data_IF_585338483235
#
_entry.id   IF_585338483235
#
_cell.length_a   1.000
_cell.length_b   1.000
_cell.length_c   1.000
_cell.angle_alpha   90.00
_cell.angle_beta   90.00
_cell.angle_gamma   90.00
#
_symmetry.space_group_name_H-M   'P 1'
#
loop_
_entity.id
_entity.type
_entity.pdbx_description
1 polymer ?
#
# COMPACT_ATOMS: atom_id res chain seq x y z
N UNK A 1 -12.07 -3.76 -9.53
CA UNK A 1 -10.75 -3.90 -9.71
C UNK A 1 -10.78 -4.43 -11.18
N UNK A 2 -9.49 -4.41 -11.87
CA UNK A 2 -9.31 -4.47 -13.54
C UNK A 2 -8.66 -5.58 -13.20
N UNK A 3 -9.11 -7.04 -13.87
CA UNK A 3 -8.24 -7.95 -13.83
C UNK A 3 -7.82 -8.12 -15.21
N UNK A 4 -7.49 -7.17 -16.18
CA UNK A 4 -6.11 -7.34 -17.09
C UNK A 4 -5.12 -6.48 -17.01
N UNK A 5 -5.30 -5.48 -15.54
CA UNK A 5 -4.48 -4.40 -15.08
C UNK A 5 -3.57 -5.41 -14.32
N UNK A 6 -4.21 -6.20 -13.88
CA UNK A 6 -3.74 -7.19 -12.07
C UNK A 6 -2.74 -8.42 -13.02
N UNK A 7 -3.40 -8.90 -14.04
CA UNK A 7 -2.48 -9.95 -14.77
C UNK A 7 -1.46 -9.44 -15.72
N UNK A 8 -1.54 -7.76 -16.18
CA UNK A 8 -0.55 -7.69 -16.79
C UNK A 8 0.68 -7.52 -15.60
N UNK A 9 0.63 -7.16 -14.34
CA UNK A 9 1.05 -6.90 -12.66
C UNK A 9 2.04 -8.36 -12.66
N UNK A 10 0.99 -9.43 -12.81
CA UNK A 10 1.71 -10.75 -12.29
C UNK A 10 2.73 -11.17 -13.70
N UNK A 11 2.50 -10.84 -14.77
CA UNK A 11 3.47 -11.54 -15.77
C UNK A 11 4.97 -10.20 -15.97
N UNK A 12 4.09 -8.86 -15.09
CA UNK A 12 5.68 -8.10 -15.41
C UNK A 12 6.76 -8.75 -14.00
N UNK A 13 6.16 -9.35 -12.87
CA UNK A 13 6.61 -9.89 -11.81
C UNK A 13 7.24 -11.35 -11.78
N UNK A 14 6.92 -12.25 -12.66
CA UNK A 14 6.93 -13.41 -12.76
C UNK A 14 8.58 -13.81 -12.45
N UNK A 15 9.50 -13.60 -13.34
CA UNK A 15 10.78 -13.20 -13.13
C UNK A 15 11.50 -13.07 -11.50
N UNK A 16 10.99 -12.23 -11.17
CA UNK A 16 11.31 -12.03 -9.70
C UNK A 16 11.11 -12.88 -8.48
N UNK A 17 10.19 -13.83 -9.16
CA UNK A 17 9.89 -14.71 -7.94
C UNK A 17 9.12 -13.92 -6.69
N UNK A 18 9.03 -13.18 -6.55
CA UNK A 18 8.42 -12.46 -5.22
C UNK A 18 7.16 -12.54 -5.01
N UNK A 19 6.29 -13.10 -5.78
CA UNK A 19 5.05 -13.36 -5.26
C UNK A 19 4.57 -15.19 -5.64
N UNK A 20 3.32 -15.50 -5.69
CA UNK A 20 3.27 -16.85 -5.66
C UNK A 20 3.34 -17.38 -7.48
N UNK A 21 3.38 -18.77 -7.37
CA UNK A 21 3.47 -19.14 -8.91
C UNK A 21 1.98 -19.09 -9.14
N UNK A 22 2.08 -18.46 -10.22
CA UNK A 22 0.85 -18.03 -11.26
C UNK A 22 0.02 -19.21 -11.90
N UNK A 23 -0.02 -20.36 -12.15
CA UNK A 23 -0.18 -21.45 -13.35
C UNK A 23 -1.50 -20.95 -14.26
N UNK A 24 -2.68 -20.27 -13.73
CA UNK A 24 -3.54 -20.03 -14.88
C UNK A 24 -4.20 -18.55 -14.28
N UNK A 25 -3.94 -17.38 -15.13
CA UNK A 25 -5.27 -16.27 -14.84
C UNK A 25 -5.86 -16.33 -16.14
N UNK A 26 -7.17 -15.95 -15.70
CA UNK A 26 -8.38 -15.31 -16.59
C UNK A 26 -8.35 -13.57 -16.79
N UNK A 27 -8.14 -12.31 -17.24
CA UNK A 27 -8.35 -11.59 -17.11
C UNK A 27 -9.70 -11.03 -17.48
N UNK A 28 -10.68 -11.76 -18.12
CA UNK A 28 -11.98 -11.45 -17.83
C UNK A 28 -12.73 -11.94 -17.19
N UNK A 29 -12.57 -13.39 -16.59
CA UNK A 29 -13.28 -13.35 -15.79
C UNK A 29 -12.73 -12.96 -14.35
N UNK A 30 -11.46 -13.18 -13.87
CA UNK A 30 -10.52 -12.84 -12.86
C UNK A 30 -10.19 -13.73 -12.14
N UNK A 31 -10.92 -15.08 -13.01
CA UNK A 31 -10.40 -16.52 -11.89
C UNK A 31 -9.19 -16.44 -12.14
N UNK A 32 -7.71 -16.97 -10.75
CA UNK A 32 -6.65 -16.84 -10.53
C UNK A 32 -6.42 -18.22 -10.30
N UNK A 33 -5.51 -19.22 -10.47
CA UNK A 33 -5.11 -20.16 -9.68
C UNK A 33 -3.17 -20.11 -9.82
N UNK A 34 -3.23 -20.37 -8.60
CA UNK A 34 -1.61 -20.16 -8.11
C UNK A 34 -1.33 -21.34 -7.33
N UNK A 35 0.04 -21.76 -6.89
CA UNK A 35 0.57 -22.50 -6.12
C UNK A 35 -0.29 -21.78 -4.43
N UNK A 36 -0.56 -22.78 -3.58
CA UNK A 36 -0.59 -22.55 -2.27
C UNK A 36 0.45 -22.55 -1.68
N UNK A 37 0.49 -21.53 -0.97
CA UNK A 37 2.38 -21.68 0.16
C UNK A 37 1.94 -22.24 1.29
N UNK A 38 2.38 -22.89 1.47
CA UNK A 38 2.56 -24.10 2.53
C UNK A 38 2.89 -23.54 3.50
N UNK A 39 2.67 -24.10 5.25
CA UNK A 39 3.12 -23.40 6.29
C UNK A 39 3.78 -21.69 6.36
N UNK A 40 2.98 -21.33 5.17
CA UNK A 40 3.22 -19.41 5.42
C UNK A 40 2.59 -19.46 6.71
N UNK A 41 3.34 -17.79 7.08
CA UNK A 41 3.05 -17.08 8.14
C UNK A 41 2.80 -14.83 7.11
N UNK A 42 1.95 -14.66 7.94
CA UNK A 42 1.76 -13.00 7.28
C UNK A 42 2.81 -12.44 8.68
N UNK A 43 3.69 -11.36 8.27
CA UNK A 43 4.55 -10.57 8.90
C UNK A 43 3.77 -9.53 10.56
N UNK A 44 4.08 -10.35 11.24
CA UNK A 44 3.65 -9.39 12.51
C UNK A 44 4.50 -7.90 12.42
N UNK A 45 3.22 -7.09 12.52
CA UNK A 45 4.08 -5.33 12.38
C UNK A 45 4.64 -5.44 13.97
N UNK A 46 4.31 -5.91 14.76
CA UNK A 46 4.78 -5.46 15.88
C UNK A 46 6.36 -6.38 16.06
N UNK A 47 6.76 -7.28 15.72
CA UNK A 47 8.12 -8.02 14.72
C UNK A 47 9.13 -7.11 13.85
N UNK A 48 9.59 -6.27 15.02
CA UNK A 48 10.78 -5.41 13.83
C UNK A 48 12.10 -6.37 13.14
N UNK A 49 12.17 -7.62 13.48
CA UNK A 49 13.17 -7.98 13.09
C UNK A 49 12.41 -8.53 11.36
N UNK A 50 11.06 -9.13 11.15
CA UNK A 50 10.27 -9.47 10.30
C UNK A 50 9.89 -8.11 9.39
N UNK A 51 9.11 -7.41 10.18
CA UNK A 51 9.49 -5.77 9.56
C UNK A 51 10.62 -5.38 8.58
N UNK A 52 11.71 -5.37 9.23
CA UNK A 52 13.31 -5.27 8.56
C UNK A 52 13.46 -6.19 7.10
N UNK A 53 12.76 -6.98 7.24
CA UNK A 53 13.71 -8.25 5.97
C UNK A 53 11.80 -7.65 4.60
N UNK A 54 11.11 -7.64 5.49
CA UNK A 54 9.64 -7.18 4.72
C UNK A 54 9.55 -5.87 3.83
N UNK A 55 10.46 -4.84 4.60
CA UNK A 55 10.87 -3.26 3.93
C UNK A 55 11.91 -3.50 3.23
N UNK A 56 13.08 -4.50 3.29
CA UNK A 56 14.40 -5.02 2.54
C UNK A 56 13.76 -5.45 1.18
N UNK A 57 12.89 -6.46 1.17
CA UNK A 57 12.37 -6.66 0.10
C UNK A 57 11.22 -6.15 -1.08
N UNK A 58 10.67 -5.16 -0.05
CA UNK A 58 9.65 -4.03 -1.12
C UNK A 58 11.00 -2.57 -1.57
N UNK A 59 11.74 -2.83 -0.92
CA UNK A 59 13.30 -2.23 -1.42
C UNK A 59 13.72 -2.32 -3.02
N UNK A 60 14.08 -4.35 -2.43
CA UNK A 60 14.32 -4.60 -3.87
C UNK A 60 13.58 -4.82 -4.55
N UNK A 61 12.64 -4.94 -4.84
CA UNK A 61 11.36 -4.98 -5.82
C UNK A 61 11.06 -3.58 -6.51
N UNK A 62 11.14 -2.48 -5.58
CA UNK A 62 11.51 -1.25 -6.10
C UNK A 62 12.95 -0.93 -6.97
N UNK A 63 13.68 -1.37 -6.81
CA UNK A 63 14.94 -1.61 -7.47
C UNK A 63 15.31 -2.19 -8.81
N UNK A 64 14.03 -3.45 -9.13
CA UNK A 64 13.98 -3.89 -10.07
C UNK A 64 13.66 -2.69 -11.12
N UNK A 65 12.84 -1.73 -10.65
CA UNK A 65 12.51 -0.41 -12.19
C UNK A 65 11.19 -1.16 -13.13
N UNK A 66 10.87 -2.24 -12.95
CA UNK A 66 9.53 -2.82 -13.53
C UNK A 66 8.63 -1.51 -13.62
N UNK A 67 8.00 -2.08 -15.19
CA UNK A 67 7.39 -0.76 -15.90
C UNK A 67 6.07 -2.00 -15.78
N UNK A 68 4.54 -1.15 -16.08
CA UNK A 68 3.50 -1.87 -16.66
C UNK A 68 2.85 -0.46 -17.31
N UNK A 69 1.74 -0.81 -18.08
CA UNK A 69 1.25 0.51 -18.86
C UNK A 69 0.18 1.52 -18.18
N UNK A 70 0.08 1.29 -16.78
CA UNK A 70 -1.11 1.64 -16.10
C UNK A 70 0.06 2.46 -14.79
N UNK A 71 -0.77 3.53 -14.82
CA UNK A 71 -0.71 4.07 -13.27
C UNK A 71 -1.91 3.92 -12.06
N UNK A 72 -1.20 4.01 -10.55
CA UNK A 72 -2.29 4.29 -9.76
C UNK A 72 -2.31 6.04 -9.30
N UNK A 73 -3.98 6.13 -9.22
CA UNK A 73 -3.50 7.56 -8.77
C UNK A 73 -4.55 7.56 -7.56
N UNK A 74 -3.72 8.11 -6.43
CA UNK A 74 -3.97 7.93 -5.51
C UNK A 74 -5.46 9.57 -5.29
N UNK A 75 -5.44 10.14 -5.82
CA UNK A 75 -6.33 11.39 -5.93
C UNK A 75 -7.54 11.14 -6.48
N UNK A 76 -7.56 10.47 -7.37
CA UNK A 76 -8.74 9.35 -8.20
C UNK A 76 -9.41 8.40 -7.18
N UNK A 77 -8.56 7.81 -6.21
CA UNK A 77 -9.38 6.88 -5.60
C UNK A 77 -9.72 7.56 -4.42
N UNK A 78 -9.00 8.85 -3.57
CA UNK A 78 -10.00 9.68 -2.73
C UNK A 78 -11.53 9.86 -2.90
N UNK A 79 -11.14 10.12 -4.47
CA UNK A 79 -12.62 10.73 -5.04
C UNK A 79 -13.61 9.63 -5.19
N UNK A 80 -12.99 8.58 -5.98
CA UNK A 80 -14.01 7.16 -6.18
C UNK A 80 -14.54 6.57 -4.62
N UNK A 81 -14.12 6.61 -3.17
CA UNK A 81 -14.64 5.92 -2.24
C UNK A 81 -15.24 7.39 -1.74
N UNK A 82 -15.03 8.46 -1.54
CA UNK A 82 -16.20 9.21 -1.49
C UNK A 82 -17.41 9.30 -1.87
N UNK A 83 -17.40 9.11 -3.27
CA UNK A 83 -18.41 8.88 -4.50
C UNK A 83 -19.43 7.53 -4.01
N UNK A 84 -18.57 6.75 -3.29
CA UNK A 84 -19.58 5.83 -3.10
C UNK A 84 -20.52 6.03 -1.83
N UNK A 85 -20.40 6.90 -0.99
CA UNK A 85 -21.20 7.22 0.13
C UNK A 85 -22.41 7.67 -0.44
N UNK A 86 -23.14 8.02 -1.73
CA UNK A 86 -23.83 8.50 -2.32
C UNK A 86 -24.27 10.05 -1.82
N UNK A 87 -23.87 10.42 -1.47
CA UNK A 87 -24.26 12.04 -0.77
C UNK A 87 -24.51 11.81 1.07
N UNK A 88 -24.49 11.10 1.35
CA UNK A 88 -24.20 10.62 3.01
C UNK A 88 -23.13 11.38 3.75
N UNK A 89 -23.35 12.32 4.53
CA UNK A 89 -22.09 12.74 5.37
C UNK A 89 -21.47 11.63 6.10
N UNK A 90 -20.10 12.27 6.19
CA UNK A 90 -18.72 11.74 6.91
C UNK A 90 -20.07 11.48 8.63
N UNK A 91 -18.96 10.28 9.18
CA UNK A 91 -19.52 10.41 10.65
C UNK A 91 -18.45 11.64 10.93
N UNK A 92 -17.64 11.88 10.48
CA UNK A 92 -16.15 12.83 11.19
C UNK A 92 -16.65 14.34 10.97
N UNK A 93 -17.52 14.88 12.14
CA UNK A 93 -17.20 16.07 12.17
C UNK A 93 -16.94 17.31 11.05
N UNK A 94 -15.54 17.08 11.48
CA UNK A 94 -14.56 17.81 10.64
C UNK A 94 -13.54 17.86 9.34
N UNK A 95 -14.67 16.64 8.48
CA UNK A 95 -14.36 15.68 7.78
C UNK A 95 -14.06 16.83 6.30
N UNK A 96 -14.97 17.82 6.36
CA UNK A 96 -14.88 18.52 5.16
C UNK A 96 -12.93 19.37 4.82
N UNK A 97 -12.62 20.04 6.30
CA UNK A 97 -11.96 20.94 6.73
C UNK A 97 -10.35 19.66 6.85
N UNK A 98 -10.50 18.76 7.07
CA UNK A 98 -9.55 17.88 7.10
C UNK A 98 -9.17 17.73 5.67
N UNK A 99 -10.20 17.10 4.92
CA UNK A 99 -10.35 17.11 3.28
C UNK A 99 -9.45 18.38 2.57
N UNK A 100 -9.86 19.17 3.26
CA UNK A 100 -9.18 20.64 2.45
C UNK A 100 -7.49 20.29 2.61
N UNK A 101 -7.35 19.93 4.22
CA UNK A 101 -5.88 20.40 4.73
C UNK A 101 -5.49 19.25 3.50
N UNK A 102 -5.57 17.64 3.22
CA UNK A 102 -5.39 16.67 2.82
C UNK A 102 -4.84 17.72 1.04
N UNK A 103 -5.81 17.68 0.76
CA UNK A 103 -5.77 18.12 -0.86
C UNK A 103 -4.48 18.93 -1.27
N UNK A 104 -4.23 20.37 0.15
CA UNK A 104 -3.51 21.32 -0.20
C UNK A 104 -1.98 20.51 -0.48
N UNK A 105 -1.75 19.25 0.32
CA UNK A 105 -0.64 18.32 0.49
C UNK A 105 -0.44 18.27 -1.28
N UNK A 106 -1.34 18.35 -2.18
CA UNK A 106 -1.21 18.06 -3.56
C UNK A 106 0.18 18.77 -4.37
N UNK A 107 -0.19 20.20 -4.06
CA UNK A 107 0.91 20.43 -4.52
C UNK A 107 2.14 20.45 -4.19
N UNK A 108 2.60 20.72 -3.22
CA UNK A 108 3.78 19.62 -2.38
C UNK A 108 4.61 18.46 -2.84
N UNK A 109 3.60 17.73 -3.03
CA UNK A 109 3.97 16.42 -3.67
C UNK A 109 4.12 16.43 -5.17
N UNK A 110 3.60 16.73 -5.48
CA UNK A 110 3.71 16.97 -6.74
C UNK A 110 4.83 17.98 -7.29
N UNK A 111 5.41 18.78 -6.80
CA UNK A 111 6.43 19.77 -6.91
C UNK A 111 7.85 18.56 -6.04
N UNK A 112 7.78 17.61 -5.54
CA UNK A 112 9.01 16.86 -5.12
C UNK A 112 9.34 15.74 -6.30
N UNK A 113 10.96 15.50 -5.93
CA UNK A 113 11.31 14.50 -7.37
C UNK A 113 10.38 13.07 -7.14
N UNK A 114 9.90 12.53 -8.07
CA UNK A 114 9.46 10.99 -7.92
C UNK A 114 10.11 9.98 -9.12
N UNK A 115 10.52 8.80 -8.55
CA UNK A 115 11.17 7.66 -9.51
C UNK A 115 9.96 6.55 -9.87
N UNK A 116 9.04 7.31 -10.68
CA UNK A 116 7.59 6.96 -11.18
C UNK A 116 8.32 4.95 -11.36
N UNK A 117 7.58 3.83 -10.88
CA UNK A 117 7.86 2.40 -10.97
C UNK A 117 6.91 2.18 -10.67
N UNK A 118 6.57 0.16 -11.13
CA UNK A 118 6.01 -0.81 -10.19
C UNK A 118 5.44 -0.52 -9.31
N UNK A 119 4.56 -0.03 -8.23
CA UNK A 119 4.25 -0.07 -7.25
C UNK A 119 3.49 -1.18 -7.07
N UNK A 120 3.14 -1.68 -5.67
CA UNK A 120 2.12 -2.57 -5.36
C UNK A 120 1.03 -1.96 -4.49
N UNK A 121 0.99 -0.66 -4.44
CA UNK A 121 0.13 0.12 -3.44
C UNK A 121 -0.57 -0.48 -2.75
N UNK A 122 -0.86 -1.81 -2.55
CA UNK A 122 -1.00 -2.14 -1.24
C UNK A 122 -0.16 -3.07 -0.55
N UNK A 123 0.76 -2.47 -0.43
CA UNK A 123 2.30 -3.09 0.35
C UNK A 123 2.26 -3.09 2.20
N UNK A 124 0.80 -3.76 2.50
CA UNK A 124 0.86 -4.19 3.77
C UNK A 124 0.96 -5.04 4.54
N UNK A 125 1.55 -5.34 5.73
CA UNK A 125 2.29 -6.23 6.71
C UNK A 125 1.37 -7.62 6.26
N UNK A 126 -0.26 -8.06 6.34
CA UNK A 126 -0.56 -8.76 5.89
C UNK A 126 -0.61 -9.52 4.30
N UNK A 127 0.17 -8.92 3.36
CA UNK A 127 0.80 -9.30 2.19
C UNK A 127 1.90 -9.67 2.14
N UNK A 128 2.55 -9.88 2.87
CA UNK A 128 3.81 -10.17 3.17
C UNK A 128 3.95 -11.40 3.69
N UNK A 129 4.35 -12.54 3.22
CA UNK A 129 4.29 -13.89 3.36
C UNK A 129 5.61 -14.21 3.62
N UNK A 130 5.86 -14.75 4.90
CA UNK A 130 7.07 -15.57 4.79
C UNK A 130 7.23 -17.17 5.14
N UNK A 131 8.03 -17.74 3.97
CA UNK A 131 8.14 -19.26 3.13
C UNK A 131 9.15 -19.47 3.07
N UNK A 132 9.48 -21.02 3.80
CA UNK A 132 10.61 -21.52 3.52
C UNK A 132 10.85 -22.36 2.00
N UNK A 133 11.88 -22.33 1.22
CA UNK A 133 11.93 -22.76 0.03
C UNK A 133 11.96 -24.53 0.56
N UNK A 134 12.51 -25.10 -0.65
CA UNK A 134 12.70 -26.86 -0.73
C UNK A 134 14.24 -27.41 0.29
N UNK A 135 14.78 -26.41 0.41
CA UNK A 135 16.34 -26.45 0.69
C UNK A 135 16.09 -25.53 2.18
N UNK A 136 15.01 -25.18 3.12
CA UNK A 136 14.59 -24.75 4.27
C UNK A 136 14.85 -22.93 4.33
N UNK A 137 15.45 -22.54 3.01
CA UNK A 137 16.22 -21.37 3.20
C UNK A 137 14.89 -20.30 3.04
N UNK A 138 14.92 -19.05 4.63
CA UNK A 138 13.24 -18.26 4.26
C UNK A 138 13.52 -17.70 3.48
N UNK A 139 11.94 -17.42 2.50
CA UNK A 139 11.66 -16.33 1.14
C UNK A 139 10.56 -15.65 1.84
N UNK A 140 10.87 -14.43 0.88
CA UNK A 140 9.13 -13.35 1.79
C UNK A 140 9.03 -13.37 0.12
N UNK A 141 7.73 -13.93 0.06
CA UNK A 141 6.69 -13.58 -0.79
C UNK A 141 5.35 -12.31 -0.64
N UNK A 142 4.90 -11.23 -1.58
CA UNK A 142 4.30 -10.50 -1.39
C UNK A 142 3.46 -11.11 -2.43
N UNK A 143 2.37 -10.91 -1.77
CA UNK A 143 0.67 -11.68 -2.39
C UNK A 143 0.03 -10.11 -2.71
N UNK A 144 -1.18 -10.48 -3.41
CA UNK A 144 -2.58 -9.66 -3.61
C UNK A 144 -2.15 -8.12 -4.45
N UNK A 145 -1.59 -8.21 -5.60
CA UNK A 145 -1.24 -7.72 -6.26
C UNK A 145 -2.40 -6.53 -7.24
N UNK A 146 -3.77 -6.61 -6.86
CA UNK A 146 -4.66 -6.44 -7.71
C UNK A 146 -5.20 -4.72 -7.62
N UNK A 147 -3.79 -4.29 -6.56
CA UNK A 147 -4.03 -2.01 -6.96
C UNK A 147 -2.72 -1.68 -7.85
N UNK A 148 -1.88 -3.02 -7.92
CA UNK A 148 -0.07 -2.33 -8.51
C UNK A 148 -0.40 -1.31 -9.70
N UNK A 149 0.27 -0.80 -9.68
CA UNK A 149 0.42 -0.05 -10.87
C UNK A 149 2.02 0.90 -10.72
N UNK A 150 1.91 1.97 -11.76
CA UNK A 150 2.63 2.66 -12.08
C UNK A 150 2.75 4.15 -10.82
N UNK A 151 3.36 4.13 -9.80
CA UNK A 151 3.12 4.99 -8.77
C UNK A 151 4.99 5.94 -8.54
N UNK A 152 5.14 6.69 -7.49
CA UNK A 152 6.33 6.77 -6.21
C UNK A 152 6.44 5.94 -5.40
N UNK A 153 7.33 4.73 -5.16
CA UNK A 153 7.21 3.98 -4.25
C UNK A 153 7.19 4.31 -2.93
N UNK A 154 7.59 5.75 -2.81
CA UNK A 154 7.00 5.85 -1.38
C UNK A 154 5.77 5.99 -0.76
N UNK A 155 4.82 5.55 -1.79
CA UNK A 155 3.44 5.73 -1.20
C UNK A 155 3.61 4.18 -0.70
N UNK A 156 4.27 3.26 -0.77
CA UNK A 156 4.12 1.82 -0.62
C UNK A 156 4.56 1.66 0.71
N UNK A 157 5.75 2.79 1.11
CA UNK A 157 6.30 2.83 2.50
C UNK A 157 5.11 3.37 3.47
N UNK A 158 4.16 4.65 2.56
CA UNK A 158 3.22 5.52 3.31
C UNK A 158 2.04 4.31 4.02
N UNK A 159 1.97 3.40 3.08
CA UNK A 159 0.82 2.02 2.92
C UNK A 159 1.33 1.18 3.86
N UNK A 160 2.49 0.72 4.28
CA UNK A 160 2.92 0.31 5.24
C UNK A 160 2.77 0.22 6.59
N UNK A 161 3.25 1.90 6.78
CA UNK A 161 2.82 2.41 7.85
C UNK A 161 1.42 2.03 8.30
N UNK A 162 0.63 2.94 7.50
CA UNK A 162 -0.98 2.99 7.99
C UNK A 162 -1.31 1.69 8.34
N UNK A 163 -1.19 0.74 7.74
CA UNK A 163 -1.89 -0.16 8.07
C UNK A 163 -1.44 -1.09 8.92
N UNK A 164 -0.15 -0.92 9.34
CA UNK A 164 0.41 -1.64 10.90
C UNK A 164 0.06 -0.56 11.73
N UNK A 165 -0.20 0.44 11.81
CA UNK A 165 -1.56 1.55 12.84
C UNK A 165 -0.19 2.16 13.27
N UNK A 166 0.98 2.19 13.06
CA UNK A 166 1.78 2.62 13.58
C UNK A 166 2.17 4.03 14.02
N UNK A 167 2.88 4.35 15.17
CA UNK A 167 2.24 5.95 15.46
C UNK A 167 3.84 6.49 14.89
N UNK A 168 4.08 7.89 15.01
CA UNK A 168 5.16 8.70 14.53
C UNK A 168 6.50 7.66 14.65
N UNK A 169 6.84 7.81 15.87
CA UNK A 169 8.54 7.31 16.06
C UNK A 169 8.65 5.65 15.30
N UNK A 170 7.41 4.70 15.32
CA UNK A 170 7.07 3.76 14.29
C UNK A 170 7.55 3.97 12.72
N UNK A 171 6.91 4.80 12.46
CA UNK A 171 7.12 5.39 10.98
C UNK A 171 8.27 6.22 10.80
N UNK A 172 8.91 6.89 11.89
CA UNK A 172 10.31 7.22 11.43
C UNK A 172 11.31 5.69 10.80
N UNK A 173 10.98 5.09 12.13
CA UNK A 173 12.25 3.87 12.27
C UNK A 173 11.77 3.24 11.03
N UNK A 174 10.99 2.64 10.63
CA UNK A 174 10.23 2.44 8.88
C UNK A 174 10.78 3.32 7.69
N UNK A 175 10.63 4.51 7.72
CA UNK A 175 10.89 5.58 6.70
C UNK A 175 12.74 4.98 7.08
N UNK A 176 13.84 5.33 8.00
CA UNK A 176 14.89 4.93 8.16
C UNK A 176 15.16 3.54 7.84
N UNK A 177 14.66 2.36 7.89
CA UNK A 177 14.94 1.47 7.44
C UNK A 177 14.53 1.55 5.65
N UNK A 178 14.01 1.86 5.33
CA UNK A 178 13.41 1.68 3.84
C UNK A 178 14.40 2.91 3.20
N UNK A 179 15.20 3.84 3.67
CA UNK A 179 16.13 4.88 3.18
C UNK A 179 17.64 4.56 3.75
N UNK A 180 18.24 3.34 3.43
CA UNK A 180 19.52 2.98 4.30
C UNK A 180 20.74 3.63 3.94
N UNK A 181 20.90 4.65 3.04
CA UNK A 181 21.80 5.80 3.03
C UNK A 181 21.30 6.97 3.19
N UNK A 182 20.24 7.10 4.54
CA UNK A 182 19.83 8.03 4.54
C UNK A 182 18.63 8.41 4.08
N UNK A 183 17.82 9.52 4.31
CA UNK A 183 16.68 10.09 3.64
C UNK A 183 16.65 11.88 4.34
N UNK A 184 16.77 12.65 3.15
CA UNK A 184 16.56 13.68 3.34
C UNK A 184 14.98 14.34 3.91
N UNK A 185 15.31 15.85 4.59
CA UNK A 185 14.27 16.69 4.66
C UNK A 185 12.80 16.54 3.92
N UNK A 186 13.31 17.07 2.80
CA UNK A 186 11.88 16.82 2.06
C UNK A 186 11.12 15.63 1.23
N UNK A 187 12.16 14.76 0.93
CA UNK A 187 11.80 13.38 0.64
C UNK A 187 10.91 12.22 2.07
N UNK A 188 11.44 12.63 3.06
CA UNK A 188 10.89 12.89 4.45
C UNK A 188 9.38 13.21 4.78
N UNK A 189 9.27 14.29 4.63
CA UNK A 189 8.26 15.23 4.74
C UNK A 189 6.99 14.30 3.21
N UNK A 190 7.70 14.44 2.11
CA UNK A 190 6.82 13.97 0.90
C UNK A 190 6.12 12.11 1.43
N UNK A 191 6.92 11.33 2.47
CA UNK A 191 6.39 10.55 2.83
C UNK A 191 5.35 10.56 4.00
N UNK A 192 5.66 11.61 4.84
CA UNK A 192 4.33 11.92 5.73
C UNK A 192 3.27 12.28 4.76
N UNK A 193 3.46 13.31 3.94
CA UNK A 193 2.31 13.93 3.32
C UNK A 193 1.07 12.39 2.26
N UNK A 194 1.95 11.22 1.93
CA UNK A 194 1.41 10.13 1.55
C UNK A 194 0.82 9.60 2.71
N UNK A 195 1.24 9.70 3.94
CA UNK A 195 0.72 8.62 5.10
C UNK A 195 -0.67 9.56 5.46
N UNK A 196 -0.92 10.81 5.04
CA UNK A 196 -1.66 11.38 5.45
C UNK A 196 -3.22 11.71 4.16
N UNK A 197 -2.42 11.45 2.95
CA UNK A 197 -3.53 11.06 1.95
C UNK A 197 -4.15 10.13 1.77
N UNK A 198 -3.31 9.19 2.02
CA UNK A 198 -3.35 7.64 2.37
C UNK A 198 -4.35 7.20 3.38
N UNK A 199 -3.76 7.78 4.35
CA UNK A 199 -5.17 7.49 5.67
C UNK A 199 -6.49 7.98 5.17
N UNK A 200 -6.51 9.22 4.69
CA UNK A 200 -8.10 9.60 3.84
C UNK A 200 -8.81 8.89 2.92
N UNK A 201 -7.89 8.42 2.05
CA UNK A 201 -8.45 7.27 1.67
C UNK A 201 -8.98 6.00 1.76
N UNK A 202 -8.42 5.57 2.85
CA UNK A 202 -8.67 4.39 3.49
C UNK A 202 -9.43 4.51 4.63
N UNK A 203 -9.81 5.70 5.02
CA UNK A 203 -10.87 6.10 6.19
C UNK A 203 -12.12 6.67 5.46
N UNK A 204 -12.00 6.83 4.04
CA UNK A 204 -13.32 6.94 3.06
C UNK A 204 -13.67 5.34 2.63
N UNK A 205 -13.13 4.91 2.48
CA UNK A 205 -13.13 2.88 2.11
C UNK A 205 -13.65 2.43 3.31
N UNK A 206 -13.11 3.03 4.77
CA UNK A 206 -14.25 2.25 5.62
C UNK A 206 -15.52 2.81 6.44
N UNK A 207 -15.65 4.37 5.85
CA UNK A 207 -16.77 4.93 5.62
C UNK A 207 -18.28 4.41 4.32
N UNK A 208 -17.63 3.80 3.52
CA UNK A 208 -18.22 3.24 2.47
C UNK A 208 -18.78 2.19 3.14
N UNK A 209 -17.65 1.21 3.65
CA UNK A 209 -17.77 -0.47 4.40
C UNK A 209 -18.78 -0.45 5.25
N UNK A 210 -18.64 0.87 6.19
CA UNK A 210 -20.12 0.91 7.34
C UNK A 210 -21.26 1.05 6.61
N UNK A 211 -21.50 2.13 5.96
CA UNK A 211 -22.71 1.96 5.04
C UNK A 211 -23.18 0.60 4.13
N UNK A 212 -22.29 -0.33 4.05
CA UNK A 212 -22.32 -1.64 4.06
C UNK A 212 -22.43 -2.77 4.63
N UNK A 213 -22.70 -1.75 6.16
CA UNK A 213 -22.81 -2.99 7.36
C UNK A 213 -21.65 -3.55 7.66
N UNK A 214 -20.35 -2.89 7.54
CA UNK A 214 -19.15 -3.63 7.42
C UNK A 214 -18.39 -1.94 8.90
N UNK A 215 -17.88 -2.30 9.86
CA UNK A 215 -17.38 -1.35 10.81
C UNK A 215 -15.95 -2.14 10.85
N UNK A 216 -15.07 -1.31 10.46
CA UNK A 216 -13.49 -1.52 11.16
C UNK A 216 -13.09 -0.80 12.98
N UNK A 217 -14.18 -0.11 13.24
CA UNK A 217 -13.29 0.12 15.00
C UNK A 217 -12.46 1.30 15.17
N UNK A 218 -11.32 1.03 15.58
CA UNK A 218 -10.21 1.54 16.17
C UNK A 218 -9.59 1.73 14.38
N UNK A 219 -9.07 0.65 13.74
CA UNK A 219 -8.72 0.96 12.43
C UNK A 219 -9.37 1.92 11.60
N UNK A 220 -10.48 1.89 11.01
CA UNK A 220 -11.20 3.11 10.70
C UNK A 220 -10.69 4.66 11.48
N UNK A 221 -10.76 4.48 12.84
CA UNK A 221 -10.47 5.74 13.81
C UNK A 221 -9.35 6.58 12.85
N UNK A 222 -7.61 5.25 13.37
CA UNK A 222 -6.92 5.64 13.18
C UNK A 222 -5.93 5.76 11.81
N UNK A 223 -7.05 5.33 10.40
CA UNK A 223 -6.79 6.14 9.05
C UNK A 223 -7.34 7.42 9.32
N UNK A 224 -8.18 7.63 9.83
CA UNK A 224 -8.54 8.80 9.93
C UNK A 224 -7.71 9.98 10.83
N UNK A 225 -7.24 9.75 11.39
CA UNK A 225 -5.90 10.14 12.62
C UNK A 225 -4.83 10.90 11.66
N UNK A 226 -4.12 9.94 10.76
CA UNK A 226 -2.75 10.49 9.92
C UNK A 226 -3.11 11.14 9.75
N UNK A 227 -4.93 11.60 8.58
CA UNK A 227 -5.30 12.50 7.81
C UNK A 227 -5.20 13.94 8.86
N UNK A 228 -5.31 13.61 9.77
CA UNK A 228 -5.44 15.15 10.86
C UNK A 228 -3.70 15.49 11.43
N UNK A 229 -3.25 14.76 11.64
CA UNK A 229 -2.00 14.56 12.09
C UNK A 229 -1.18 15.04 10.92
#
# INVERSE_FOLDING_TARGET
INRAREHAVYSAIESLGISETVHYFDPVTGIKIASYLTDAHVCDSGNWEEVTKCIAALREFHSSKLHVAHSFDLWERLDFYESLWKGEPSIYADYDKTKRAVLSLKRFIDEQPKSIQLCHIDAVPDNFLFVHDTNGAEQIKLIDWEYAGMQDPHLDVAMFIIYAMYDREEAEKLIDLYFIDGCDKLTRMKVHCYIAVSGLVWSNWCEFKRHCGVEFGAYAQRQYDYARE
#
